data_IF_651461582095
#
_entry.id   IF_651461582095
#
_cell.length_a   1.000
_cell.length_b   1.000
_cell.length_c   1.000
_cell.angle_alpha   90.00
_cell.angle_beta   90.00
_cell.angle_gamma   90.00
#
_symmetry.space_group_name_H-M   'P 1'
#
loop_
_entity.id
_entity.type
_entity.pdbx_description
1 polymer ?
#
# COMPACT_ATOMS: atom_id res chain seq x y z
N UNK A 1 -23.46 -10.92 4.33
CA UNK A 1 -23.28 -12.26 5.20
C UNK A 1 -21.75 -12.78 4.65
N UNK A 2 -21.17 -12.84 5.90
CA UNK A 2 -20.14 -13.76 5.83
C UNK A 2 -19.89 -15.17 4.60
N UNK A 3 -19.03 -14.83 3.71
CA UNK A 3 -19.02 -16.24 2.92
C UNK A 3 -18.77 -17.66 3.73
N UNK A 4 -19.22 -18.60 3.28
CA UNK A 4 -19.24 -19.90 3.83
C UNK A 4 -18.77 -20.95 3.23
N UNK A 5 -17.97 -21.75 4.23
CA UNK A 5 -17.81 -23.07 3.17
C UNK A 5 -18.54 -23.97 2.17
N UNK A 6 -20.13 -23.78 1.98
CA UNK A 6 -20.68 -24.19 1.49
C UNK A 6 -20.89 -23.16 0.07
N UNK A 7 -21.03 -21.90 0.54
CA UNK A 7 -21.15 -20.96 -0.29
C UNK A 7 -20.00 -21.18 -1.72
N UNK A 8 -18.87 -21.41 -1.26
CA UNK A 8 -17.46 -21.99 -2.14
C UNK A 8 -17.55 -22.86 -2.62
N UNK A 9 -18.42 -24.16 -1.80
CA UNK A 9 -18.51 -25.32 -2.90
C UNK A 9 -19.49 -25.39 -4.00
N UNK A 10 -20.57 -24.61 -3.36
CA UNK A 10 -21.39 -24.45 -4.21
C UNK A 10 -21.12 -23.40 -5.45
N UNK A 11 -19.82 -22.55 -5.14
CA UNK A 11 -19.38 -21.16 -6.35
C UNK A 11 -19.05 -21.86 -7.64
N UNK A 12 -17.79 -22.98 -7.05
CA UNK A 12 -17.02 -23.62 -7.83
C UNK A 12 -17.94 -24.72 -8.45
N UNK A 13 -19.14 -25.35 -8.20
CA UNK A 13 -19.58 -26.22 -9.29
C UNK A 13 -20.72 -25.35 -10.06
N UNK A 14 -21.24 -23.83 -9.73
CA UNK A 14 -21.93 -22.82 -10.60
C UNK A 14 -21.37 -22.19 -11.31
N UNK A 15 -19.69 -22.14 -11.33
CA UNK A 15 -18.91 -21.13 -12.02
C UNK A 15 -17.76 -22.10 -12.78
N UNK A 16 -17.80 -23.06 -12.63
CA UNK A 16 -16.97 -23.93 -13.16
C UNK A 16 -15.25 -23.89 -12.77
N UNK A 17 -15.30 -23.89 -11.51
CA UNK A 17 -13.81 -23.06 -11.03
C UNK A 17 -13.05 -24.83 -10.95
N UNK A 18 -12.23 -24.32 -11.65
CA UNK A 18 -10.72 -25.62 -11.86
C UNK A 18 -9.70 -25.30 -11.03
N UNK A 19 -9.33 -24.45 -10.81
CA UNK A 19 -8.08 -23.85 -9.70
C UNK A 19 -8.20 -22.91 -8.71
N UNK A 20 -8.44 -23.22 -7.54
CA UNK A 20 -7.93 -22.15 -6.56
C UNK A 20 -6.73 -21.81 -6.17
N UNK A 21 -6.72 -20.55 -6.45
CA UNK A 21 -5.10 -19.85 -5.71
C UNK A 21 -5.12 -19.49 -4.11
N UNK A 22 -4.40 -19.87 -3.19
CA UNK A 22 -4.04 -19.68 -2.01
C UNK A 22 -3.22 -18.75 -1.94
N UNK A 23 -3.50 -17.37 -1.60
CA UNK A 23 -2.29 -16.51 -1.88
C UNK A 23 -2.26 -15.76 -0.41
N UNK A 24 -0.79 -15.27 -0.60
CA UNK A 24 -0.45 -14.56 0.35
C UNK A 24 0.86 -13.62 0.25
N UNK A 25 1.22 -12.84 1.03
CA UNK A 25 1.81 -11.42 0.76
C UNK A 25 3.28 -12.11 1.70
N UNK A 26 4.53 -11.71 1.01
CA UNK A 26 5.99 -11.37 1.49
C UNK A 26 6.06 -10.20 2.30
N UNK A 27 7.22 -10.58 3.20
CA UNK A 27 7.30 -9.01 3.85
C UNK A 27 7.91 -7.92 2.90
N UNK A 28 7.89 -8.18 1.45
CA UNK A 28 8.07 -6.65 0.85
C UNK A 28 7.05 -6.67 -0.28
N UNK A 29 5.59 -7.64 0.40
CA UNK A 29 4.48 -6.86 0.12
C UNK A 29 4.30 -7.21 -1.44
N UNK A 30 5.02 -8.53 -2.08
CA UNK A 30 4.81 -9.06 -3.35
C UNK A 30 3.56 -10.22 -2.96
N UNK A 31 2.87 -10.02 -3.47
CA UNK A 31 1.16 -11.44 -3.53
C UNK A 31 1.99 -12.94 -4.49
N UNK A 32 1.79 -13.82 -3.06
CA UNK A 32 2.86 -15.23 -3.32
C UNK A 32 1.41 -16.10 -3.81
N UNK A 33 1.67 -17.08 -4.20
CA UNK A 33 0.25 -18.07 -4.17
C UNK A 33 0.95 -19.25 -4.11
N UNK A 34 -0.28 -20.39 -3.96
CA UNK A 34 0.20 -21.81 -4.33
C UNK A 34 -1.20 -22.10 -5.42
N UNK A 35 -1.12 -22.59 -5.83
CA UNK A 35 -2.44 -22.76 -6.89
C UNK A 35 -2.59 -24.59 -6.45
N UNK A 36 -4.05 -24.93 -6.59
CA UNK A 36 -4.48 -26.13 -6.17
C UNK A 36 -5.75 -26.14 -7.03
N UNK A 37 -5.95 -28.08 -7.66
CA UNK A 37 -6.97 -28.13 -8.43
C UNK A 37 -8.25 -28.02 -7.30
N UNK A 38 -9.21 -27.71 -7.75
CA UNK A 38 -10.56 -27.75 -7.24
C UNK A 38 -11.54 -28.35 -7.09
N UNK A 39 -10.60 -29.77 -6.83
CA UNK A 39 -11.19 -31.32 -6.38
C UNK A 39 -11.82 -31.56 -5.16
N UNK A 40 -12.94 -32.27 -4.80
CA UNK A 40 -13.70 -32.37 -3.27
C UNK A 40 -12.36 -32.43 -2.36
N UNK A 41 -11.23 -33.10 -2.38
CA UNK A 41 -10.29 -33.65 -1.40
C UNK A 41 -9.63 -32.28 -1.18
N UNK A 42 -9.54 -32.14 -2.34
CA UNK A 42 -8.28 -30.47 -1.59
C UNK A 42 -8.91 -29.16 -1.14
N UNK A 43 -10.22 -29.11 -1.91
CA UNK A 43 -11.50 -28.28 -0.84
C UNK A 43 -11.36 -28.47 0.41
N UNK A 44 -11.59 -30.00 1.13
CA UNK A 44 -11.63 -30.50 1.99
C UNK A 44 -10.26 -30.06 2.99
N UNK A 45 -9.19 -29.61 2.30
CA UNK A 45 -7.92 -29.42 3.25
C UNK A 45 -7.96 -28.16 2.78
N UNK A 46 -8.05 -27.28 2.01
CA UNK A 46 -8.15 -26.28 2.34
C UNK A 46 -9.04 -24.99 3.41
N UNK A 47 -10.76 -25.84 3.40
CA UNK A 47 -11.51 -25.25 4.36
C UNK A 47 -11.18 -25.90 5.79
N UNK A 48 -10.55 -26.49 6.18
CA UNK A 48 -10.15 -27.42 7.10
C UNK A 48 -8.82 -26.71 7.75
N UNK A 49 -7.85 -25.52 7.10
CA UNK A 49 -6.71 -25.56 7.22
C UNK A 49 -5.90 -25.87 7.33
N UNK A 50 -5.34 -26.78 6.32
CA UNK A 50 -4.61 -27.92 5.92
C UNK A 50 -3.77 -28.13 4.98
N UNK A 51 -3.79 -27.07 4.72
CA UNK A 51 -3.14 -26.72 2.93
C UNK A 51 -1.82 -25.69 3.43
N UNK A 52 -1.03 -27.08 2.94
CA UNK A 52 0.69 -26.70 3.86
C UNK A 52 1.63 -26.21 2.71
N UNK A 53 2.31 -25.67 2.78
CA UNK A 53 3.50 -25.23 1.50
C UNK A 53 5.05 -24.76 2.60
N UNK A 54 6.09 -24.75 1.80
CA UNK A 54 7.36 -24.41 1.98
C UNK A 54 7.51 -23.01 1.98
N UNK A 55 7.77 -22.16 3.34
CA UNK A 55 7.95 -20.87 3.37
C UNK A 55 9.54 -21.13 3.69
N UNK A 56 10.58 -21.50 2.77
CA UNK A 56 11.79 -21.75 3.35
C UNK A 56 12.43 -20.72 2.14
N UNK A 57 12.18 -20.52 0.81
CA UNK A 57 12.14 -19.97 -0.01
C UNK A 57 11.30 -18.27 -0.25
N UNK A 58 10.86 -18.26 0.85
CA UNK A 58 9.83 -16.93 0.87
C UNK A 58 10.44 -15.60 1.51
N UNK A 59 11.21 -14.72 1.06
CA UNK A 59 11.84 -13.54 1.64
C UNK A 59 11.36 -13.22 3.20
N UNK A 60 12.02 -13.32 3.86
CA UNK A 60 11.76 -12.94 5.29
C UNK A 60 10.93 -13.62 6.19
N UNK A 61 10.36 -15.38 5.76
CA UNK A 61 9.66 -16.14 6.44
C UNK A 61 10.90 -16.99 7.14
N UNK A 62 10.79 -18.34 6.90
CA UNK A 62 11.90 -19.14 7.85
C UNK A 62 12.79 -19.92 7.56
N UNK A 63 13.79 -20.56 7.97
CA UNK A 63 14.90 -21.44 7.59
C UNK A 63 14.92 -22.56 6.94
N UNK A 64 15.08 -23.15 6.58
CA UNK A 64 15.21 -24.50 5.69
C UNK A 64 14.58 -25.41 6.63
N UNK A 65 15.19 -25.87 7.81
CA UNK A 65 14.37 -26.32 9.05
C UNK A 65 13.65 -26.51 9.76
N UNK A 66 13.15 -25.23 9.38
CA UNK A 66 11.64 -25.18 9.80
C UNK A 66 10.66 -24.67 8.57
N UNK A 67 10.70 -25.66 7.45
CA UNK A 67 10.20 -24.53 6.21
C UNK A 67 8.40 -24.54 6.11
N UNK A 68 8.12 -26.02 7.15
CA UNK A 68 7.09 -26.38 6.68
C UNK A 68 5.76 -25.53 7.39
N UNK A 69 4.85 -24.81 6.83
CA UNK A 69 3.90 -23.87 7.03
C UNK A 69 2.36 -24.21 6.66
N UNK A 70 1.53 -23.22 7.05
CA UNK A 70 -0.05 -23.84 6.81
C UNK A 70 -0.46 -22.54 6.45
N UNK A 71 -1.00 -22.65 5.33
CA UNK A 71 -2.81 -21.39 4.88
C UNK A 71 -3.51 -21.31 5.36
N UNK A 72 -4.37 -20.26 5.83
CA UNK A 72 -5.70 -20.60 6.41
C UNK A 72 -6.03 -19.63 5.57
N UNK A 73 -7.41 -19.98 5.14
CA UNK A 73 -8.28 -19.26 4.19
C UNK A 73 -9.27 -18.13 4.76
N UNK A 74 -9.13 -16.93 4.71
CA UNK A 74 -10.01 -16.04 4.93
C UNK A 74 -11.40 -16.46 4.30
N UNK A 75 -12.34 -16.67 4.46
CA UNK A 75 -13.93 -17.30 3.48
C UNK A 75 -14.12 -16.05 2.60
N UNK A 76 -14.16 -14.94 3.39
CA UNK A 76 -14.79 -13.43 3.39
C UNK A 76 -13.60 -12.92 1.69
N UNK A 77 -12.56 -13.54 1.78
CA UNK A 77 -11.78 -12.94 0.79
C UNK A 77 -11.94 -13.54 -0.96
N UNK A 78 -13.14 -14.77 -0.46
CA UNK A 78 -13.53 -15.86 -1.87
C UNK A 78 -13.61 -14.85 -2.97
N UNK A 79 -12.93 -14.95 -4.20
CA UNK A 79 -13.31 -14.03 -5.73
C UNK A 79 -12.95 -15.36 -6.77
N UNK A 80 -14.05 -15.41 -8.10
CA UNK A 80 -13.47 -15.78 -9.04
C UNK A 80 -12.87 -15.02 -10.08
N UNK A 81 -11.92 -15.00 -10.30
CA UNK A 81 -11.46 -14.49 -11.23
C UNK A 81 -12.07 -14.24 -12.99
N UNK A 82 -12.33 -13.31 -13.50
CA UNK A 82 -12.98 -12.72 -14.59
C UNK A 82 -12.37 -13.04 -15.73
N UNK A 83 -11.43 -13.60 -15.77
CA UNK A 83 -10.23 -14.62 -17.10
C UNK A 83 -10.13 -15.75 -17.30
N UNK A 84 -11.22 -16.69 -16.54
CA UNK A 84 -11.33 -18.22 -16.95
C UNK A 84 -11.54 -18.02 -18.59
N UNK A 85 -10.85 -19.34 -18.56
CA UNK A 85 -11.64 -19.91 -20.22
C UNK A 85 -12.54 -21.14 -20.66
N UNK A 86 -12.24 -21.46 -21.91
CA UNK A 86 -13.00 -22.83 -22.14
C UNK A 86 -12.34 -24.14 -21.04
N UNK A 87 -11.66 -24.27 -20.53
CA UNK A 87 -11.03 -24.96 -19.08
C UNK A 87 -11.35 -24.93 -18.05
N UNK A 88 -12.27 -23.98 -17.98
CA UNK A 88 -12.81 -23.47 -16.73
C UNK A 88 -12.40 -21.83 -15.85
N UNK A 89 -12.37 -21.40 -14.53
CA UNK A 89 -12.46 -20.27 -14.17
C UNK A 89 -11.16 -20.62 -13.18
N UNK A 90 -10.43 -19.65 -12.37
CA UNK A 90 -9.33 -19.81 -11.05
C UNK A 90 -10.29 -18.72 -10.25
N UNK A 91 -10.18 -19.03 -8.94
CA UNK A 91 -10.79 -18.23 -7.84
C UNK A 91 -9.38 -18.22 -6.96
N UNK A 92 -9.61 -17.62 -6.12
CA UNK A 92 -9.02 -16.96 -4.99
C UNK A 92 -8.94 -16.82 -3.54
N UNK A 93 -8.52 -17.25 -2.51
CA UNK A 93 -8.77 -16.68 -1.17
C UNK A 93 -7.14 -15.96 -0.54
N UNK A 94 -7.43 -15.32 -0.07
CA UNK A 94 -5.78 -14.59 0.63
C UNK A 94 -6.07 -15.24 2.27
N UNK A 95 -5.04 -15.50 2.14
CA UNK A 95 -4.61 -16.87 3.71
C UNK A 95 -3.78 -15.89 4.55
N UNK A 96 -4.08 -16.05 5.82
CA UNK A 96 -3.30 -15.88 6.72
C UNK A 96 -2.06 -17.00 7.17
N UNK A 97 -0.81 -16.84 7.11
CA UNK A 97 -0.19 -17.55 7.24
C UNK A 97 0.06 -18.63 8.71
N UNK A 98 0.14 -19.70 9.00
CA UNK A 98 0.65 -20.49 10.24
C UNK A 98 1.49 -20.85 10.79
N UNK A 99 2.27 -21.49 11.83
CA UNK A 99 2.92 -22.46 11.76
C UNK A 99 2.80 -24.31 11.93
N UNK A 100 3.85 -24.77 12.05
CA UNK A 100 3.54 -26.26 12.25
C UNK A 100 2.54 -26.56 13.56
N UNK A 101 2.63 -25.99 14.44
CA UNK A 101 2.25 -25.88 15.99
C UNK A 101 0.69 -25.26 15.92
N UNK A 102 0.15 -24.09 14.56
CA UNK A 102 -1.38 -23.93 14.93
C UNK A 102 -1.08 -22.38 14.97
N UNK A 103 -0.14 -22.05 15.41
CA UNK A 103 0.10 -20.56 16.07
C UNK A 103 0.38 -19.62 14.58
N UNK A 104 -0.15 -18.25 14.78
CA UNK A 104 -0.20 -17.35 13.69
C UNK A 104 1.51 -17.32 13.55
N UNK A 105 1.63 -16.87 12.59
CA UNK A 105 3.00 -16.61 11.94
C UNK A 105 4.06 -15.54 11.88
N UNK A 106 4.57 -15.17 12.71
CA UNK A 106 5.04 -13.57 13.26
C UNK A 106 5.44 -12.89 12.45
N UNK A 107 5.78 -13.47 11.41
CA UNK A 107 6.45 -12.58 9.74
C UNK A 107 5.46 -12.63 8.87
N UNK A 108 4.52 -13.18 8.84
CA UNK A 108 3.01 -12.92 8.42
C UNK A 108 2.30 -11.43 8.24
N UNK A 109 2.79 -10.62 7.11
CA UNK A 109 2.39 -9.12 7.16
C UNK A 109 0.64 -8.68 7.45
N UNK A 110 0.14 -9.75 6.95
CA UNK A 110 -1.45 -9.47 6.85
C UNK A 110 -2.03 -10.29 8.39
N UNK A 111 -1.18 -10.90 9.00
CA UNK A 111 -1.44 -11.52 10.15
C UNK A 111 -0.69 -9.93 11.47
N UNK A 112 0.12 -9.02 10.86
CA UNK A 112 0.66 -7.74 11.92
C UNK A 112 -0.61 -6.97 11.97
N UNK A 113 -1.16 -6.39 10.61
CA UNK A 113 -2.00 -5.49 10.67
C UNK A 113 -3.29 -6.42 11.34
N UNK A 114 -3.55 -7.05 11.75
CA UNK A 114 -4.60 -7.74 12.58
C UNK A 114 -3.84 -7.96 13.79
N UNK A 115 -3.28 -7.88 14.16
CA UNK A 115 -2.61 -7.79 15.82
C UNK A 115 -2.76 -5.94 16.24
N UNK A 116 -2.15 -5.07 15.09
CA UNK A 116 -2.79 -3.77 15.13
C UNK A 116 -3.58 -3.14 15.62
N UNK A 117 -4.63 -3.70 14.85
CA UNK A 117 -6.59 -3.83 15.17
C UNK A 117 -7.05 -4.48 15.97
N UNK A 118 -6.47 -5.19 16.85
CA UNK A 118 -6.89 -5.39 18.32
C UNK A 118 -6.05 -4.70 19.47
N UNK A 119 -5.46 -4.20 19.16
CA UNK A 119 -4.65 -3.27 20.02
C UNK A 119 -5.57 -1.72 19.71
N UNK A 120 -6.06 -1.58 18.95
CA UNK A 120 -6.82 -0.85 18.33
C UNK A 120 -8.50 -0.72 19.24
N UNK A 121 -8.55 -2.07 19.12
CA UNK A 121 -10.03 -2.53 20.13
C UNK A 121 -9.58 -2.54 21.05
N UNK A 122 -8.41 -2.65 21.86
CA UNK A 122 -8.10 -2.58 23.47
C UNK A 122 -8.02 -0.98 23.43
N UNK A 123 -7.80 -0.23 22.60
CA UNK A 123 -8.01 1.14 22.74
C UNK A 123 -9.23 2.07 22.71
N UNK A 124 -9.97 1.25 22.30
CA UNK A 124 -11.48 1.34 22.22
C UNK A 124 -12.23 1.99 21.00
N UNK A 125 -11.78 1.63 20.08
CA UNK A 125 -11.89 1.81 18.45
C UNK A 125 -12.55 0.51 17.73
N UNK A 126 -13.64 0.65 17.09
CA UNK A 126 -14.16 -0.57 16.59
C UNK A 126 -13.64 -0.73 14.95
N UNK A 127 -13.24 0.34 14.23
CA UNK A 127 -13.04 0.01 12.76
C UNK A 127 -11.99 0.85 12.66
N UNK A 128 -10.57 0.81 11.64
CA UNK A 128 -9.70 1.68 11.11
C UNK A 128 -9.85 1.66 9.56
N UNK A 129 -10.30 2.79 8.80
CA UNK A 129 -10.79 2.71 7.33
C UNK A 129 -9.72 3.40 6.86
N UNK A 130 -9.48 2.53 5.67
CA UNK A 130 -8.90 2.99 4.52
C UNK A 130 -9.04 3.66 2.91
N UNK A 131 -9.20 4.69 2.33
CA UNK A 131 -9.49 4.63 1.05
C UNK A 131 -7.86 4.88 0.24
N UNK A 132 -7.30 4.37 -0.43
CA UNK A 132 -6.02 4.43 -0.88
C UNK A 132 -6.73 5.19 -2.61
N UNK A 133 -5.22 5.51 -3.03
CA UNK A 133 -5.27 6.08 -4.45
C UNK A 133 -4.20 6.04 -5.01
N UNK A 134 -4.02 4.82 -5.36
CA UNK A 134 -2.94 3.85 -5.97
C UNK A 134 -2.42 4.62 -7.68
N UNK A 135 -1.61 4.95 -7.82
CA UNK A 135 -1.30 5.30 -8.99
C UNK A 135 -0.61 4.28 -9.67
N UNK A 136 -0.35 4.11 -11.17
CA UNK A 136 0.50 3.32 -11.50
C UNK A 136 1.22 3.79 -13.05
N UNK A 137 1.66 3.10 -13.82
CA UNK A 137 2.62 3.46 -15.22
C UNK A 137 2.00 2.70 -15.89
N UNK A 138 1.80 2.94 -17.85
CA UNK A 138 1.83 2.07 -18.45
C UNK A 138 2.92 2.00 -19.42
N UNK A 139 3.79 1.33 -19.63
CA UNK A 139 4.47 1.34 -20.29
C UNK A 139 4.39 0.25 -21.90
N UNK A 140 4.88 0.43 -23.01
CA UNK A 140 4.92 -0.51 -24.01
C UNK A 140 5.83 -1.58 -24.11
N UNK A 141 5.35 -2.90 -24.50
CA UNK A 141 6.06 -3.87 -24.50
C UNK A 141 6.69 -3.63 -25.85
N UNK A 142 8.00 -4.56 -25.79
CA UNK A 142 8.80 -4.63 -27.47
C UNK A 142 8.14 -5.97 -27.59
N UNK A 143 8.80 -6.15 -29.21
CA UNK A 143 8.58 -7.43 -29.85
C UNK A 143 8.86 -8.75 -29.41
N UNK A 144 9.66 -9.05 -28.37
CA UNK A 144 9.53 -10.41 -27.23
C UNK A 144 8.61 -10.36 -26.75
N UNK A 145 7.97 -9.36 -26.07
CA UNK A 145 6.71 -9.22 -24.85
C UNK A 145 7.36 -8.73 -23.46
N UNK A 146 8.76 -8.12 -24.09
CA UNK A 146 9.19 -7.41 -22.34
C UNK A 146 8.94 -5.91 -22.42
N UNK A 147 9.13 -5.44 -20.82
CA UNK A 147 8.73 -4.34 -20.80
C UNK A 147 9.81 -3.07 -20.93
N UNK A 148 9.29 -2.23 -21.76
CA UNK A 148 10.28 -0.70 -22.23
C UNK A 148 9.87 0.16 -21.19
N UNK A 149 10.97 1.07 -21.69
CA UNK A 149 10.79 2.54 -20.45
C UNK A 149 9.94 3.24 -21.76
N UNK A 150 9.49 3.21 -22.69
CA UNK A 150 8.48 3.95 -23.56
C UNK A 150 6.94 4.30 -23.27
N UNK A 151 6.94 5.01 -22.72
CA UNK A 151 5.18 5.35 -22.02
C UNK A 151 4.70 4.96 -23.58
N UNK A 152 3.11 4.57 -23.44
CA UNK A 152 1.68 4.66 -24.47
C UNK A 152 1.72 5.81 -24.99
N UNK A 153 1.49 7.03 -23.82
CA UNK A 153 0.69 7.95 -24.75
C UNK A 153 1.89 9.09 -23.91
N UNK A 154 1.15 10.26 -24.52
CA UNK A 154 1.75 11.56 -23.69
C UNK A 154 0.31 12.68 -23.19
N UNK A 155 -0.21 12.03 -22.56
CA UNK A 155 -1.42 12.94 -21.90
C UNK A 155 -0.76 13.28 -20.75
N UNK A 156 -1.41 13.85 -20.04
CA UNK A 156 -1.33 14.67 -18.85
C UNK A 156 -2.64 15.05 -17.94
N UNK A 157 -2.52 15.73 -16.93
CA UNK A 157 -3.53 15.63 -15.80
C UNK A 157 -4.71 15.55 -16.30
N UNK A 158 -6.45 14.61 -16.18
CA UNK A 158 -7.22 14.46 -16.83
C UNK A 158 -7.58 14.99 -18.46
N UNK A 159 -6.21 14.21 -19.29
CA UNK A 159 -6.55 14.13 -20.64
C UNK A 159 -7.23 13.09 -20.63
N UNK A 160 -8.57 13.18 -21.91
CA UNK A 160 -9.09 12.51 -22.16
C UNK A 160 -8.42 11.93 -23.96
N UNK A 161 -9.12 10.61 -24.17
CA UNK A 161 -8.71 10.49 -25.61
C UNK A 161 -9.64 11.45 -26.62
N UNK A 162 -8.62 11.30 -28.09
CA UNK A 162 -7.14 10.99 -28.06
C UNK A 162 -6.06 11.01 -27.53
N UNK A 163 -5.57 12.06 -26.62
CA UNK A 163 -4.65 12.27 -26.11
C UNK A 163 -4.33 10.97 -25.32
N UNK A 164 -5.32 10.60 -24.04
CA UNK A 164 -5.36 8.96 -23.47
C UNK A 164 -5.66 8.31 -24.51
N UNK A 165 -4.17 7.41 -24.21
CA UNK A 165 -4.40 6.18 -25.44
C UNK A 165 -4.57 5.14 -24.54
N UNK A 166 -4.65 5.06 -23.46
CA UNK A 166 -4.85 4.33 -22.69
C UNK A 166 -6.27 4.09 -21.77
N UNK A 167 -6.94 4.74 -22.33
CA UNK A 167 -8.36 5.20 -21.72
C UNK A 167 -9.19 3.79 -22.01
N UNK A 168 -8.97 3.02 -22.97
CA UNK A 168 -9.86 1.62 -23.10
C UNK A 168 -9.12 0.69 -22.18
N UNK A 169 -7.86 0.94 -22.14
CA UNK A 169 -7.45 0.00 -21.03
C UNK A 169 -7.91 0.12 -19.67
N UNK A 170 -7.43 1.34 -19.27
CA UNK A 170 -8.42 1.58 -17.83
C UNK A 170 -9.68 1.45 -17.64
N UNK A 171 -10.75 1.55 -18.47
CA UNK A 171 -12.35 1.29 -18.30
C UNK A 171 -12.06 -0.17 -18.50
N UNK A 172 -11.50 -1.40 -19.36
CA UNK A 172 -11.59 -2.84 -18.95
C UNK A 172 -11.45 -2.94 -17.41
N UNK A 173 -10.00 -2.50 -16.83
CA UNK A 173 -9.84 -2.62 -15.80
C UNK A 173 -10.75 -2.17 -14.46
N UNK A 174 -11.36 -0.77 -14.64
CA UNK A 174 -12.79 -0.84 -13.77
C UNK A 174 -13.69 -1.69 -14.01
N UNK A 175 -13.97 -1.81 -15.04
CA UNK A 175 -15.24 -3.15 -15.24
C UNK A 175 -14.84 -4.32 -14.46
N UNK A 176 -13.70 -5.17 -14.57
CA UNK A 176 -13.17 -6.03 -14.08
C UNK A 176 -13.00 -5.97 -12.37
N UNK A 177 -12.84 -4.79 -12.00
CA UNK A 177 -13.00 -4.49 -10.66
C UNK A 177 -13.98 -4.53 -10.33
N UNK A 178 -15.38 -3.69 -11.29
CA UNK A 178 -16.67 -3.72 -10.44
C UNK A 178 -16.85 -5.08 -11.04
N UNK A 179 -16.77 -5.87 -11.67
CA UNK A 179 -17.26 -7.39 -11.10
C UNK A 179 -16.81 -8.14 -10.16
N UNK A 180 -15.64 -8.02 -9.52
CA UNK A 180 -14.55 -8.23 -8.79
C UNK A 180 -15.52 -7.86 -6.90
N UNK A 181 -16.40 -6.64 -7.20
CA UNK A 181 -16.70 -5.81 -5.93
C UNK A 181 -16.02 -5.12 -5.22
N UNK A 182 -15.29 -4.36 -6.44
CA UNK A 182 -14.72 -3.03 -5.92
C UNK A 182 -15.89 -1.92 -6.15
N UNK A 183 -16.02 -0.98 -5.50
CA UNK A 183 -17.10 0.10 -5.89
C UNK A 183 -15.82 1.22 -5.79
N UNK A 184 -15.32 1.54 -7.82
CA UNK A 184 -14.79 2.49 -7.89
C UNK A 184 -15.54 3.77 -8.00
N UNK A 185 -14.90 5.05 -7.75
CA UNK A 185 -15.16 5.94 -7.74
C UNK A 185 -14.63 6.83 -8.61
N UNK A 186 -13.41 7.05 -9.30
CA UNK A 186 -12.66 7.72 -9.83
C UNK A 186 -11.84 7.25 -10.77
N UNK A 187 -11.52 7.38 -12.46
CA UNK A 187 -10.44 6.72 -13.12
C UNK A 187 -9.95 7.54 -14.28
N UNK A 188 -8.64 8.38 -13.89
CA UNK A 188 -8.44 9.47 -15.02
C UNK A 188 -6.95 9.28 -15.39
N UNK A 189 -6.39 10.29 -16.03
CA UNK A 189 -5.18 9.88 -16.52
C UNK A 189 -4.18 11.10 -15.50
N UNK A 190 -3.07 10.52 -15.02
CA UNK A 190 -2.27 11.27 -13.99
C UNK A 190 -1.74 12.32 -14.75
N UNK A 191 -0.59 12.70 -14.16
CA UNK A 191 0.01 14.57 -14.77
C UNK A 191 1.62 13.92 -15.14
N UNK A 192 1.76 12.93 -14.78
CA UNK A 192 2.93 11.87 -15.95
C UNK A 192 2.19 11.39 -17.15
N UNK A 193 3.11 11.48 -18.26
CA UNK A 193 2.90 10.71 -19.35
C UNK A 193 3.14 8.92 -18.92
N UNK A 194 1.45 8.82 -19.09
CA UNK A 194 1.64 6.83 -19.28
C UNK A 194 1.57 6.89 -17.89
N UNK A 195 1.41 7.63 -16.67
CA UNK A 195 0.75 7.48 -15.44
C UNK A 195 -0.70 7.72 -15.38
N UNK A 196 -1.65 6.91 -14.56
CA UNK A 196 -3.27 6.75 -14.29
C UNK A 196 -3.27 6.30 -12.98
N UNK A 197 -4.37 7.08 -12.66
CA UNK A 197 -5.12 6.31 -10.92
C UNK A 197 -6.45 6.31 -11.35
N UNK A 198 -6.36 4.94 -10.29
CA UNK A 198 -8.25 4.10 -10.05
C UNK A 198 -8.31 4.55 -8.45
N UNK A 199 -9.06 4.79 -7.99
CA UNK A 199 -9.71 4.93 -6.66
C UNK A 199 -11.05 4.26 -6.76
N UNK A 200 -10.85 3.25 -5.68
CA UNK A 200 -11.66 3.09 -5.09
C UNK A 200 -12.96 3.37 -3.78
N UNK A 201 -13.84 2.88 -3.61
CA UNK A 201 -14.27 3.40 -2.12
C UNK A 201 -13.98 2.85 -0.92
N UNK A 202 -13.37 3.50 0.26
CA UNK A 202 -12.65 2.84 1.62
C UNK A 202 -13.38 1.80 1.85
N UNK A 203 -12.85 1.39 2.45
CA UNK A 203 -13.26 0.10 3.67
C UNK A 203 -12.06 -0.24 4.79
N UNK A 204 -12.80 -0.80 6.13
CA UNK A 204 -12.05 -1.62 6.63
C UNK A 204 -10.82 -1.94 6.25
N UNK A 205 -9.98 -1.59 6.79
CA UNK A 205 -8.45 -1.85 6.60
C UNK A 205 -7.66 -2.71 6.27
N UNK A 206 -8.20 -4.12 6.99
CA UNK A 206 -7.64 -5.22 6.22
C UNK A 206 -8.38 -5.42 5.30
N UNK A 207 -9.40 -5.35 4.73
CA UNK A 207 -10.23 -5.29 3.40
C UNK A 207 -9.51 -4.88 2.50
N UNK A 208 -9.06 -3.13 2.60
CA UNK A 208 -8.89 -2.22 1.87
C UNK A 208 -7.42 -2.85 1.42
N UNK A 209 -6.55 -3.00 2.13
CA UNK A 209 -5.31 -4.07 2.11
C UNK A 209 -5.27 -5.26 1.01
N UNK A 210 -6.44 -5.86 1.46
CA UNK A 210 -6.99 -6.95 0.26
C UNK A 210 -6.87 -6.71 -0.96
N UNK A 211 -7.52 -5.96 -1.09
CA UNK A 211 -8.35 -4.83 -2.02
C UNK A 211 -7.32 -4.15 -3.26
N UNK A 212 -5.86 -3.62 -2.46
CA UNK A 212 -4.66 -3.05 -3.40
C UNK A 212 -4.15 -4.16 -3.80
N UNK A 213 -3.62 -5.24 -2.88
CA UNK A 213 -3.38 -6.53 -3.83
C UNK A 213 -4.04 -7.10 -4.67
N UNK A 214 -5.01 -7.05 -4.86
CA UNK A 214 -6.22 -7.52 -5.93
C UNK A 214 -6.04 -6.87 -7.03
N UNK A 215 -6.19 -5.18 -6.92
CA UNK A 215 -6.00 -4.40 -7.55
C UNK A 215 -4.98 -4.59 -8.32
N UNK A 216 -3.77 -4.30 -7.95
CA UNK A 216 -2.28 -4.50 -8.65
C UNK A 216 -2.57 -5.89 -9.65
N UNK A 217 -2.44 -6.94 -9.13
CA UNK A 217 -2.70 -8.29 -9.95
C UNK A 217 -3.97 -7.80 -11.07
N UNK A 218 -5.19 -7.38 -11.11
CA UNK A 218 -6.23 -7.31 -11.77
C UNK A 218 -5.16 -6.22 -13.19
N UNK A 219 -5.06 -5.05 -12.43
CA UNK A 219 -3.92 -3.84 -13.50
C UNK A 219 -3.01 -4.53 -14.22
N UNK A 220 -2.09 -5.56 -13.58
CA UNK A 220 -1.20 -5.73 -14.66
C UNK A 220 -1.65 -7.43 -15.17
N UNK A 221 -2.49 -7.54 -14.89
CA UNK A 221 -3.45 -8.69 -15.89
C UNK A 221 -4.18 -8.24 -17.43
N UNK A 222 -4.43 -6.93 -17.17
CA UNK A 222 -5.69 -6.36 -18.46
C UNK A 222 -4.85 -5.84 -19.08
N UNK A 223 -3.40 -4.89 -18.62
CA UNK A 223 -2.93 -4.23 -19.08
C UNK A 223 -2.01 -4.90 -20.36
N UNK A 224 -1.38 -6.32 -19.42
CA UNK A 224 -0.58 -7.08 -20.48
C UNK A 224 -1.81 -7.91 -21.49
N UNK A 225 -3.23 -7.90 -21.61
CA UNK A 225 -3.97 -8.02 -22.16
C UNK A 225 -4.07 -7.12 -23.58
N UNK A 226 -3.75 -6.41 -23.29
CA UNK A 226 -3.46 -4.97 -23.76
C UNK A 226 -2.20 -4.49 -24.63
N UNK A 227 -1.21 -5.47 -24.51
CA UNK A 227 -0.19 -5.42 -24.93
C UNK A 227 0.66 -4.16 -24.17
N UNK A 228 0.33 -3.88 -23.42
CA UNK A 228 0.74 -3.36 -22.24
C UNK A 228 1.84 -3.78 -21.51
N UNK A 229 2.44 -3.33 -20.34
CA UNK A 229 3.14 -3.51 -18.95
C UNK A 229 2.74 -2.20 -17.83
N UNK A 230 2.32 -2.36 -17.04
CA UNK A 230 1.91 -1.66 -15.67
C UNK A 230 2.81 -2.14 -14.76
N UNK A 231 3.21 -0.86 -14.10
CA UNK A 231 4.11 -0.90 -12.94
C UNK A 231 3.89 0.29 -12.02
N UNK A 232 3.94 -0.87 -11.03
CA UNK A 232 3.63 0.29 -9.30
C UNK A 232 5.28 1.05 -8.81
N UNK A 233 6.10 0.99 -9.50
CA UNK A 233 7.52 1.42 -9.21
C UNK A 233 6.85 2.66 -8.93
N UNK A 234 7.66 3.61 -7.96
CA UNK A 234 7.32 4.98 -6.84
C UNK A 234 8.26 5.57 -7.95
N UNK A 235 8.99 5.74 -9.23
CA UNK A 235 9.78 6.99 -10.09
C UNK A 235 10.09 5.84 -11.19
N UNK A 236 9.59 5.37 -12.28
CA UNK A 236 10.02 4.56 -13.14
C UNK A 236 10.79 5.46 -14.41
N UNK A 237 10.61 6.81 -14.61
CA UNK A 237 11.37 7.30 -15.01
C UNK A 237 11.87 9.13 -14.58
N UNK A 238 13.47 8.90 -15.36
CA UNK A 238 13.58 10.51 -14.81
C UNK A 238 12.63 11.44 -15.47
N UNK A 239 12.73 12.58 -14.47
CA UNK A 239 11.99 14.05 -15.02
C UNK A 239 10.59 14.37 -15.55
N UNK A 240 10.14 13.02 -14.81
CA UNK A 240 8.72 13.24 -14.62
C UNK A 240 8.20 12.60 -13.55
N UNK A 241 7.06 13.46 -12.83
CA UNK A 241 5.90 13.12 -11.73
C UNK A 241 6.08 11.48 -11.40
N UNK A 242 6.86 10.75 -10.17
CA UNK A 242 6.03 9.64 -9.90
C UNK A 242 5.27 9.39 -8.97
N UNK A 243 4.87 7.61 -9.00
CA UNK A 243 3.47 7.21 -8.45
C UNK A 243 3.52 7.02 -7.04
N UNK A 244 2.62 7.60 -6.68
CA UNK A 244 2.07 7.70 -5.03
C UNK A 244 0.97 6.52 -4.41
N UNK A 245 0.57 6.48 -3.25
CA UNK A 245 -0.45 5.92 -2.87
C UNK A 245 -1.06 6.67 -1.69
N UNK A 246 -1.81 7.84 -1.95
CA UNK A 246 -2.10 8.59 -1.35
C UNK A 246 -3.06 7.94 0.12
N UNK A 247 -3.16 7.66 1.33
CA UNK A 247 -3.73 6.58 1.85
C UNK A 247 -4.54 7.69 3.10
N UNK A 248 -5.88 7.89 2.67
CA UNK A 248 -6.64 8.45 3.55
C UNK A 248 -7.79 7.79 4.64
N UNK A 249 -7.30 8.07 5.23
CA UNK A 249 -7.42 7.00 7.20
C UNK A 249 -8.32 7.66 8.18
N UNK A 250 -9.64 7.05 8.61
CA UNK A 250 -10.31 7.48 9.84
C UNK A 250 -10.65 6.26 10.81
N UNK A 251 -10.72 6.73 12.17
CA UNK A 251 -10.86 5.80 13.09
C UNK A 251 -12.55 6.06 13.41
N UNK A 252 -13.15 5.09 13.66
CA UNK A 252 -14.59 4.90 14.27
C UNK A 252 -14.86 4.83 15.60
N UNK A 253 -15.67 4.64 16.23
CA UNK A 253 -15.98 4.57 17.78
C UNK A 253 -16.84 3.37 18.11
N UNK A 254 -16.95 2.50 19.23
CA UNK A 254 -17.85 1.56 19.10
C UNK A 254 -19.79 1.61 18.80
N UNK A 255 -19.55 2.90 18.76
CA UNK A 255 -20.92 3.01 18.51
C UNK A 255 -21.37 3.56 16.80
N UNK A 256 -19.89 3.65 16.11
CA UNK A 256 -20.09 3.74 14.32
C UNK A 256 -19.90 5.28 14.52
N UNK A 257 -19.61 6.33 14.94
CA UNK A 257 -19.49 7.42 14.30
C UNK A 257 -17.90 7.42 14.39
N UNK A 258 -17.46 8.09 13.01
CA UNK A 258 -16.13 8.82 12.99
C UNK A 258 -15.50 9.76 14.16
N UNK A 259 -14.52 9.00 14.75
CA UNK A 259 -13.90 9.20 15.71
C UNK A 259 -13.15 10.97 15.62
N UNK A 260 -12.94 10.76 14.55
CA UNK A 260 -12.38 12.37 14.08
C UNK A 260 -12.85 13.80 13.94
N UNK A 261 -14.32 13.48 13.59
CA UNK A 261 -15.26 14.67 13.33
C UNK A 261 -15.46 14.99 14.83
N UNK A 262 -15.51 16.38 15.34
CA UNK A 262 -15.97 17.17 16.24
C UNK A 262 -16.58 18.61 15.39
N UNK A 263 -17.83 18.79 15.24
CA UNK A 263 -18.86 20.35 15.41
C UNK A 263 -18.08 21.06 15.68
N UNK A 264 -17.99 21.21 17.05
CA UNK A 264 -17.52 22.08 18.11
C UNK A 264 -16.25 22.35 18.34
N UNK A 265 -15.09 21.89 17.32
CA UNK A 265 -14.24 22.08 17.17
C UNK A 265 -13.49 23.72 17.43
N UNK A 266 -12.64 23.79 18.65
CA UNK A 266 -12.05 25.36 19.23
C UNK A 266 -11.06 25.74 17.90
N UNK A 267 -10.42 24.86 17.51
CA UNK A 267 -9.65 25.51 16.02
C UNK A 267 -9.54 25.67 14.86
N UNK A 268 -11.11 25.04 14.82
CA UNK A 268 -11.74 26.06 13.75
C UNK A 268 -11.81 24.51 12.56
N UNK A 269 -11.40 23.85 12.52
CA UNK A 269 -11.09 22.65 11.20
C UNK A 269 -12.33 21.39 11.38
N UNK A 270 -12.82 21.39 12.47
CA UNK A 270 -13.97 20.18 12.56
C UNK A 270 -13.53 19.49 13.18
N UNK A 271 -12.10 18.93 13.71
CA UNK A 271 -11.34 17.69 14.18
C UNK A 271 -11.81 17.86 15.92
N UNK A 272 -11.98 16.44 15.97
CA UNK A 272 -11.35 16.02 17.46
C UNK A 272 -10.29 15.86 17.89
N UNK A 273 -10.01 16.29 19.36
CA UNK A 273 -9.06 15.57 20.31
C UNK A 273 -8.48 14.64 19.46
N UNK A 274 -9.42 13.19 19.16
CA UNK A 274 -8.68 11.76 18.52
C UNK A 274 -7.82 12.12 17.40
N UNK A 275 -8.29 13.26 16.37
CA UNK A 275 -7.50 13.56 15.25
C UNK A 275 -6.66 13.54 15.56
N UNK A 276 -6.59 15.25 16.18
CA UNK A 276 -5.56 16.20 16.84
C UNK A 276 -4.44 15.00 17.38
N UNK A 277 -4.97 14.24 18.38
CA UNK A 277 -3.55 13.45 18.49
C UNK A 277 -3.37 12.33 17.69
N UNK A 278 -3.61 11.49 17.29
CA UNK A 278 -3.48 10.48 15.99
C UNK A 278 -2.52 11.38 15.07
N UNK A 279 -3.37 12.57 14.75
CA UNK A 279 -2.12 13.34 13.11
C UNK A 279 -1.21 13.51 14.41
N UNK A 280 -1.09 14.01 15.62
CA UNK A 280 0.32 14.15 16.56
C UNK A 280 1.28 13.08 16.25
N UNK A 281 0.78 11.92 16.82
CA UNK A 281 2.03 10.52 16.28
C UNK A 281 2.21 10.60 14.93
N UNK A 282 1.49 10.54 13.87
CA UNK A 282 1.86 10.19 12.51
C UNK A 282 3.11 11.57 11.80
N UNK A 283 2.79 12.74 12.68
CA UNK A 283 3.97 13.86 12.83
C UNK A 283 5.03 13.44 13.22
N UNK A 284 4.85 13.06 14.37
CA UNK A 284 6.02 13.11 15.70
C UNK A 284 7.42 11.85 14.68
N UNK A 285 6.14 10.43 14.55
CA UNK A 285 7.15 9.16 14.26
C UNK A 285 7.52 9.25 12.57
N UNK A 286 7.02 10.50 11.83
CA UNK A 286 6.84 10.54 9.95
C UNK A 286 8.70 10.09 9.55
N UNK A 287 9.80 10.88 10.56
CA UNK A 287 10.89 10.58 9.37
C UNK A 287 11.38 9.06 10.33
N UNK A 288 10.97 8.51 10.93
CA UNK A 288 11.24 7.24 11.42
C UNK A 288 10.71 5.85 10.85
N UNK A 289 9.12 6.46 10.26
CA UNK A 289 8.11 5.18 9.46
C UNK A 289 8.65 5.03 7.98
N UNK A 290 9.43 6.11 7.59
CA UNK A 290 9.27 6.73 5.94
C UNK A 290 9.93 5.31 4.89
N UNK A 291 10.93 4.42 6.47
CA UNK A 291 11.66 3.26 5.06
C UNK A 291 10.53 2.15 5.23
N UNK A 292 9.43 2.23 5.59
CA UNK A 292 8.58 1.56 5.60
C UNK A 292 7.50 2.06 4.42
N UNK A 293 6.96 3.11 4.41
CA UNK A 293 5.98 4.01 3.41
C UNK A 293 6.72 3.96 2.27
N UNK A 294 7.52 3.93 1.70
CA UNK A 294 8.84 4.12 0.92
C UNK A 294 9.96 3.63 0.48
N UNK A 295 9.49 2.12 0.43
CA UNK A 295 10.60 0.88 1.22
C UNK A 295 11.27 0.44 0.00
N UNK A 296 11.64 1.44 -1.14
CA UNK A 296 12.98 0.96 -1.99
C UNK A 296 13.94 2.22 -2.64
N UNK A 297 15.18 1.81 -2.57
CA UNK A 297 16.03 2.66 -3.46
C UNK A 297 15.61 4.35 -4.30
N UNK A 298 14.62 3.37 -5.21
CA UNK A 298 13.26 3.86 -6.30
C UNK A 298 12.58 4.93 -5.17
N UNK A 299 11.86 4.64 -4.24
CA UNK A 299 11.25 5.33 -3.47
C UNK A 299 11.68 7.17 -3.42
N UNK A 300 13.28 6.55 -2.71
CA UNK A 300 13.63 8.16 -3.04
C UNK A 300 13.85 9.33 -4.72
N UNK A 301 14.10 8.30 -5.39
CA UNK A 301 13.85 8.91 -6.72
C UNK A 301 12.31 9.55 -6.86
N UNK A 302 11.41 9.48 -6.17
CA UNK A 302 10.14 10.41 -6.59
C UNK A 302 10.12 11.36 -4.73
N UNK A 303 10.89 11.05 -3.53
CA UNK A 303 10.66 12.00 -3.15
C UNK A 303 11.64 12.93 -2.94
N UNK A 304 11.96 13.82 -3.94
CA UNK A 304 11.77 15.09 -4.21
C UNK A 304 11.34 16.09 -4.89
N UNK A 305 11.80 17.29 -4.01
CA UNK A 305 11.46 19.01 -4.47
C UNK A 305 11.06 19.20 -6.25
N UNK A 306 9.66 19.70 -6.42
CA UNK A 306 9.63 19.98 -7.55
C UNK A 306 8.50 18.98 -8.76
N UNK A 307 7.77 17.86 -7.98
CA UNK A 307 7.37 16.80 -8.67
C UNK A 307 6.06 15.97 -7.93
N UNK A 308 5.43 17.03 -7.49
CA UNK A 308 4.08 17.05 -6.55
C UNK A 308 4.32 15.91 -5.50
N UNK A 309 5.30 15.32 -5.41
CA UNK A 309 5.78 14.00 -3.72
C UNK A 309 6.16 14.95 -2.74
N UNK A 310 5.03 14.67 -1.51
CA UNK A 310 5.45 15.42 -0.21
C UNK A 310 7.08 15.29 0.40
N UNK A 311 7.77 15.97 0.63
CA UNK A 311 9.10 15.82 1.07
C UNK A 311 9.28 16.92 2.59
N UNK A 312 8.66 17.25 3.21
CA UNK A 312 8.29 18.25 4.21
C UNK A 312 7.62 17.38 5.39
N UNK A 313 8.00 17.37 6.55
CA UNK A 313 7.05 16.86 7.47
C UNK A 313 6.42 18.30 8.03
N UNK A 314 4.88 18.31 7.13
CA UNK A 314 4.18 19.15 7.87
C UNK A 314 2.20 18.67 7.88
N UNK A 315 1.92 19.18 8.13
CA UNK A 315 0.45 18.89 7.69
C UNK A 315 -0.87 20.34 7.41
N UNK A 316 -1.71 19.91 6.50
CA UNK A 316 -2.54 21.61 6.37
C UNK A 316 -3.86 20.77 6.56
N UNK A 317 -4.60 22.04 6.10
CA UNK A 317 -6.33 21.72 5.69
C UNK A 317 -6.32 21.85 4.01
N UNK A 318 -5.86 22.83 3.73
CA UNK A 318 -6.28 23.44 2.06
C UNK A 318 -5.07 23.02 1.34
N UNK A 319 -3.58 23.34 1.86
CA UNK A 319 -2.26 22.73 1.36
C UNK A 319 -2.47 21.65 0.61
N UNK A 320 -1.76 21.17 -0.47
CA UNK A 320 -1.16 20.18 -1.31
C UNK A 320 0.25 19.78 -0.79
N UNK A 321 1.34 20.28 -0.84
CA UNK A 321 2.33 20.08 -0.26
C UNK A 321 2.79 19.41 0.72
N UNK A 322 2.18 19.95 1.72
CA UNK A 322 2.64 18.80 3.11
C UNK A 322 2.43 17.75 2.84
N UNK A 323 2.79 16.14 4.33
CA UNK A 323 3.27 15.30 4.38
C UNK A 323 1.43 14.59 4.52
N UNK A 324 0.76 15.33 5.36
CA UNK A 324 -0.18 14.85 5.98
C UNK A 324 -1.33 16.39 5.29
N UNK A 325 -2.26 15.90 4.79
CA UNK A 325 -3.77 16.91 4.32
C UNK A 325 -5.15 16.28 5.18
N UNK A 326 -5.43 17.40 5.14
CA UNK A 326 -7.20 17.08 5.75
C UNK A 326 -7.95 17.47 4.74
N UNK A 327 -8.63 16.43 4.16
CA UNK A 327 -9.56 16.63 2.73
C UNK A 327 -10.89 17.69 3.60
N UNK A 328 -11.84 18.50 2.76
CA UNK A 328 -12.69 18.78 2.49
C UNK A 328 -13.84 18.71 3.68
N UNK A 329 -14.03 16.92 3.42
CA UNK A 329 -15.27 16.70 3.98
C UNK A 329 -15.40 16.70 5.65
N UNK A 330 -16.22 15.96 5.78
CA UNK A 330 -16.63 16.49 7.26
C UNK A 330 -17.39 15.48 7.70
N UNK A 331 -17.89 15.42 9.13
CA UNK A 331 -18.85 14.54 9.55
C UNK A 331 -18.77 12.83 9.30
N UNK A 332 -19.24 12.23 8.61
CA UNK A 332 -18.67 10.37 8.41
C UNK A 332 -17.89 10.66 7.92
N UNK A 333 -17.21 11.63 6.34
CA UNK A 333 -16.23 11.87 5.65
C UNK A 333 -14.68 12.33 6.51
N UNK A 334 -14.85 12.65 7.45
CA UNK A 334 -13.88 13.23 8.06
C UNK A 334 -12.75 12.21 8.25
N UNK A 335 -11.51 12.58 7.90
CA UNK A 335 -10.23 11.87 7.46
C UNK A 335 -8.88 12.53 7.72
N UNK A 336 -7.88 11.74 7.70
CA UNK A 336 -6.47 12.78 7.38
C UNK A 336 -5.91 11.59 5.89
N UNK A 337 -5.25 12.50 5.30
CA UNK A 337 -4.53 11.74 3.90
C UNK A 337 -3.49 11.71 4.39
N UNK A 338 -2.22 10.59 4.42
CA UNK A 338 -1.21 10.68 4.12
C UNK A 338 -0.25 10.94 2.85
N UNK A 339 0.12 11.49 2.03
CA UNK A 339 0.47 11.68 0.72
C UNK A 339 1.84 11.01 0.54
N UNK A 340 3.01 10.42 1.37
CA UNK A 340 4.49 10.10 0.96
C UNK A 340 4.24 8.63 0.67
N UNK A 341 3.17 7.54 0.99
CA UNK A 341 3.35 6.74 0.47
C UNK A 341 3.15 6.25 -0.74
N UNK A 342 4.08 4.96 -1.13
CA UNK A 342 3.86 5.19 -2.33
C UNK A 342 3.80 3.74 -2.95
N UNK A 343 3.24 3.21 -3.76
CA UNK A 343 2.67 1.77 -4.09
C UNK A 343 3.36 1.05 -4.37
N UNK A 344 4.89 1.02 -3.63
CA UNK A 344 5.62 -0.48 -3.62
C UNK A 344 5.28 -0.57 -2.14
N UNK A 345 4.98 0.09 -0.88
CA UNK A 345 4.86 -0.46 -0.01
C UNK A 345 4.17 -1.48 -0.13
N UNK A 346 4.64 -2.03 1.40
CA UNK A 346 3.89 -3.37 1.97
C UNK A 346 2.09 -2.69 2.55
N UNK A 347 1.26 -3.09 1.85
CA UNK A 347 -0.16 -2.50 2.42
C UNK A 347 -0.20 -2.72 3.89
N UNK A 348 -0.25 -3.71 4.22
CA UNK A 348 -0.81 -4.80 5.66
C UNK A 348 0.06 -3.93 6.73
N UNK A 349 1.98 -4.07 6.18
CA UNK A 349 2.58 -3.14 7.11
C UNK A 349 2.72 -1.85 7.41
N UNK A 350 2.50 -1.13 6.16
CA UNK A 350 2.12 0.15 6.47
C UNK A 350 1.25 0.73 7.36
N UNK A 351 0.08 0.10 7.01
CA UNK A 351 -1.27 0.07 7.82
C UNK A 351 -1.34 -0.03 9.09
N UNK A 352 -0.35 -1.16 9.51
CA UNK A 352 -0.66 -1.63 11.08
C UNK A 352 0.69 -0.84 11.50
N UNK A 353 1.22 0.02 11.06
CA UNK A 353 2.88 1.02 11.52
C UNK A 353 1.56 2.43 11.46
N UNK A 354 1.04 2.63 10.31
CA UNK A 354 0.71 4.07 10.63
C UNK A 354 -0.64 4.07 11.98
N UNK A 355 -1.48 2.59 11.42
CA UNK A 355 -2.35 2.40 13.14
C UNK A 355 -1.79 3.15 14.77
N UNK A 356 -0.85 1.86 14.27
CA UNK A 356 0.09 2.30 15.54
C UNK A 356 0.63 3.31 16.03
N UNK A 357 1.18 4.15 15.57
CA UNK A 357 1.82 5.69 15.80
C UNK A 357 0.86 6.36 16.29
N UNK A 358 -0.18 6.31 15.50
CA UNK A 358 -1.24 7.24 15.15
C UNK A 358 -2.04 7.02 16.81
N UNK A 359 -1.96 5.67 17.03
CA UNK A 359 -2.58 5.29 18.56
C UNK A 359 -2.29 5.57 19.82
N UNK A 360 -0.42 5.61 19.04
CA UNK A 360 0.51 6.15 20.35
C UNK A 360 0.22 7.82 20.74
N UNK A 361 -0.41 8.07 19.66
CA UNK A 361 -1.00 9.48 19.84
C UNK A 361 -1.65 9.58 20.22
N UNK A 362 -2.81 9.15 20.46
CA UNK A 362 -4.01 8.73 20.93
C UNK A 362 -3.54 8.97 23.11
N UNK A 363 -3.06 7.43 22.82
CA UNK A 363 -2.52 6.86 24.28
C UNK A 363 -1.94 8.44 24.82
N UNK A 364 -0.79 8.77 24.15
CA UNK A 364 0.07 9.79 24.84
C UNK A 364 -0.24 11.07 24.52
N UNK A 365 -1.60 11.44 24.14
CA UNK A 365 -2.21 12.89 23.86
C UNK A 365 -0.94 13.79 22.94
N UNK A 366 -0.50 13.29 22.41
CA UNK A 366 0.90 14.09 21.62
C UNK A 366 0.21 14.70 20.54
N UNK A 367 0.37 16.30 20.78
CA UNK A 367 -0.47 17.22 19.97
C UNK A 367 0.07 17.90 18.73
N UNK A 368 -0.56 17.31 17.45
CA UNK A 368 -0.33 18.35 16.38
C UNK A 368 0.56 19.48 16.23
N UNK A 369 1.37 19.73 16.11
CA UNK A 369 1.86 21.13 15.50
C UNK A 369 1.10 21.86 14.68
N UNK A 370 1.23 23.42 14.67
CA UNK A 370 0.16 24.35 14.08
C UNK A 370 0.60 23.86 12.33
N UNK A 371 -0.92 23.89 12.07
CA UNK A 371 -0.81 23.73 10.71
C UNK A 371 0.04 24.76 9.41
N UNK A 372 0.78 24.08 8.22
CA UNK A 372 1.04 24.75 7.41
C UNK A 372 0.31 25.46 6.41
N UNK A 373 -0.81 26.12 6.23
CA UNK A 373 -0.76 26.45 4.83
C UNK A 373 -0.54 27.50 3.76
N UNK A 374 0.62 27.78 3.87
CA UNK A 374 1.21 28.31 3.10
C UNK A 374 1.95 26.98 2.05
N UNK A 375 2.29 27.74 0.66
CA UNK A 375 3.47 26.67 0.13
C UNK A 375 4.81 26.60 0.61
N UNK A 376 4.68 25.04 0.65
CA UNK A 376 5.98 25.03 1.77
C UNK A 376 7.16 25.07 0.05
N UNK A 377 6.76 24.70 -0.35
CA UNK A 377 7.80 24.35 -1.83
C UNK A 377 8.71 26.12 -1.80
N UNK A 378 7.95 27.15 -1.87
CA UNK A 378 8.65 28.15 -2.23
C UNK A 378 9.22 29.12 -0.77
N UNK A 379 8.85 28.42 0.30
CA UNK A 379 9.51 29.08 1.40
C UNK A 379 11.04 29.13 1.53
N UNK A 380 12.15 29.58 2.12
CA UNK A 380 13.31 29.79 2.37
C UNK A 380 13.61 28.27 3.74
N UNK A 381 14.82 28.15 3.38
CA UNK A 381 15.78 27.08 4.37
C UNK A 381 15.40 27.83 6.28
N UNK A 382 15.60 28.66 5.94
CA UNK A 382 15.12 29.81 7.53
C UNK A 382 14.27 29.87 7.69
N UNK A 383 13.19 30.27 6.91
CA UNK A 383 11.65 30.28 7.09
C UNK A 383 10.66 28.78 7.26
N UNK A 384 11.14 27.21 6.68
CA UNK A 384 10.82 26.10 7.10
C UNK A 384 11.64 25.69 8.34
N UNK A 385 12.90 26.01 8.94
CA UNK A 385 13.57 26.13 10.85
C UNK A 385 12.86 26.51 11.10
N UNK A 386 12.41 28.35 10.79
CA UNK A 386 10.84 29.04 11.88
C UNK A 386 10.24 28.38 11.99
N UNK A 387 9.24 27.43 11.08
CA UNK A 387 8.14 27.37 10.99
C UNK A 387 8.52 25.52 11.57
N UNK A 388 9.44 25.39 12.34
CA UNK A 388 9.34 23.66 12.90
C UNK A 388 9.18 22.83 11.71
N UNK A 389 9.47 23.24 10.57
CA UNK A 389 9.24 21.80 9.27
C UNK A 389 10.75 21.42 9.09
N UNK A 390 10.57 20.11 8.97
CA UNK A 390 12.13 19.24 8.65
C UNK A 390 11.55 18.51 7.74
N UNK A 391 12.61 17.86 6.83
CA UNK A 391 12.55 16.91 5.78
C UNK A 391 12.34 15.83 5.95
N UNK A 392 11.85 14.83 5.34
CA UNK A 392 11.84 13.39 5.13
C UNK A 392 13.45 12.89 4.38
N UNK A 393 14.03 11.64 4.94
CA UNK A 393 14.83 10.76 5.12
C UNK A 393 15.13 11.26 3.09
N UNK A 394 16.25 11.47 2.53
CA UNK A 394 16.34 11.30 1.52
C UNK A 394 16.75 10.23 0.54
N UNK A 395 17.52 9.23 1.17
CA UNK A 395 17.71 7.96 1.05
C UNK A 395 17.13 7.02 1.77
N UNK A 396 17.10 5.92 1.32
CA UNK A 396 16.67 4.22 1.82
C UNK A 396 17.87 3.99 2.98
N UNK A 397 19.13 4.74 3.20
CA UNK A 397 19.90 4.43 4.26
C UNK A 397 19.47 5.34 5.25
N UNK A 398 19.34 6.46 5.44
CA UNK A 398 19.09 7.44 6.04
C UNK A 398 17.65 7.43 6.83
N UNK A 399 16.87 6.42 6.13
CA UNK A 399 15.42 6.06 6.42
C UNK A 399 15.45 4.82 7.52
N UNK A 400 16.54 3.98 6.55
CA UNK A 400 16.86 2.55 7.58
C UNK A 400 17.27 3.44 8.81
N UNK A 401 18.44 4.19 9.03
CA UNK A 401 18.93 4.06 10.14
C UNK A 401 18.11 4.83 11.50
N UNK A 402 16.82 5.71 10.93
CA UNK A 402 15.56 6.24 11.21
C UNK A 402 14.62 5.53 11.90
N UNK A 403 14.49 3.89 10.99
CA UNK A 403 13.66 3.07 11.70
C UNK A 403 14.44 2.37 12.85
N UNK A 404 15.54 2.54 12.67
CA UNK A 404 16.25 1.42 13.97
C UNK A 404 16.32 2.36 15.40
N UNK A 405 15.97 3.80 15.09
CA UNK A 405 15.67 4.86 16.45
C UNK A 405 14.46 4.87 16.88
N UNK A 406 13.38 4.29 16.71
CA UNK A 406 11.94 4.09 17.11
C UNK A 406 11.74 3.36 17.27
N UNK A 407 11.28 3.02 19.07
CA UNK A 407 10.90 2.14 20.01
C UNK A 407 9.13 1.37 19.56
N UNK A 408 8.49 2.23 19.03
CA UNK A 408 6.75 2.46 18.58
C UNK A 408 6.76 1.77 16.67
N UNK A 409 7.56 2.25 16.09
CA UNK A 409 7.81 1.73 14.89
C UNK A 409 8.57 0.17 14.82
N UNK A 410 9.04 0.01 15.60
CA UNK A 410 9.67 -1.27 15.56
C UNK A 410 8.98 -2.13 16.17
N UNK A 411 7.95 -1.66 17.41
CA UNK A 411 6.91 -2.75 18.45
C UNK A 411 5.89 -3.08 17.71
N UNK A 412 5.87 -1.85 16.27
CA UNK A 412 4.40 -2.51 15.08
C UNK A 412 4.56 -3.10 14.05
N UNK A 413 5.82 -3.07 13.89
CA UNK A 413 6.45 -4.39 12.75
C UNK A 413 6.46 -5.27 14.18
N UNK A 414 7.00 -6.04 14.88
CA UNK A 414 7.11 -6.93 15.43
C UNK A 414 8.76 -7.46 15.17
N UNK A 415 9.32 -8.11 16.42
CA UNK A 415 10.64 -8.15 16.11
C UNK A 415 11.28 -9.32 14.30
N UNK A 416 9.94 -9.86 14.08
CA UNK A 416 10.87 -11.21 12.87
C UNK A 416 10.50 -10.29 11.66
N UNK A 417 9.50 -9.42 11.57
CA UNK A 417 9.26 -8.65 10.17
C UNK A 417 10.13 -7.26 10.31
N UNK A 418 10.17 -6.98 11.77
CA UNK A 418 11.83 -5.66 11.65
C UNK A 418 12.49 -6.39 11.13
N UNK A 419 13.27 -7.46 11.81
CA UNK A 419 14.64 -7.92 11.30
C UNK A 419 14.89 -8.05 10.04
N UNK A 420 13.61 -8.86 9.81
CA UNK A 420 14.13 -9.30 8.25
C UNK A 420 14.14 -8.24 7.06
N UNK A 421 12.78 -7.39 7.64
CA UNK A 421 12.82 -6.42 6.73
C UNK A 421 14.31 -5.28 6.65
N UNK A 422 14.24 -4.73 7.65
CA UNK A 422 16.22 -3.61 8.04
C UNK A 422 17.20 -4.90 7.12
N UNK A 423 17.47 -6.26 7.02
CA UNK A 423 18.69 -7.16 6.49
C UNK A 423 18.17 -6.74 5.30
N UNK A 424 17.29 -7.17 4.17
CA UNK A 424 16.59 -7.52 3.15
C UNK A 424 17.02 -5.82 2.72
N UNK A 425 16.09 -4.73 3.02
CA UNK A 425 16.82 -3.33 3.16
C UNK A 425 17.98 -2.78 3.06
N UNK A 426 19.28 -3.86 3.84
CA UNK A 426 20.09 -3.25 3.70
C UNK A 426 20.84 -3.70 2.85
N UNK A 427 20.63 -4.94 2.36
CA UNK A 427 21.40 -5.54 1.10
C UNK A 427 21.04 -5.00 0.13
N UNK A 428 19.67 -4.57 -0.29
CA UNK A 428 19.29 -3.64 -1.82
C UNK A 428 20.07 -2.59 -1.63
N UNK A 429 20.14 -1.74 -0.40
CA UNK A 429 20.54 -0.58 -0.59
C UNK A 429 22.34 -1.31 -0.98
N UNK A 430 22.87 -1.70 -0.13
CA UNK A 430 24.56 -2.06 -0.25
C UNK A 430 24.58 -2.43 -1.84
N UNK A 431 23.93 -3.10 -2.71
CA UNK A 431 23.90 -3.33 -3.81
C UNK A 431 23.82 -2.55 -4.52
N UNK A 432 23.02 -1.19 -4.19
CA UNK A 432 22.56 -0.24 -5.23
C UNK A 432 23.91 0.71 -4.69
N UNK A 433 24.24 1.05 -3.53
CA UNK A 433 25.31 1.80 -3.71
C UNK A 433 26.79 1.83 -3.98
N UNK A 434 26.95 0.63 -4.61
CA UNK A 434 28.07 0.11 -5.16
C UNK A 434 27.82 0.04 -6.66
N UNK A 435 26.52 0.12 -7.43
CA UNK A 435 26.20 0.20 -8.54
C UNK A 435 26.69 1.20 -9.61
N UNK A 436 27.41 1.15 -10.29
CA UNK A 436 28.06 2.51 -11.42
C UNK A 436 27.17 2.92 -11.70
N UNK A 437 26.42 3.54 -12.47
CA UNK A 437 24.94 3.75 -12.92
C UNK A 437 25.22 4.45 -14.74
N UNK A 438 24.97 4.52 -15.40
CA UNK A 438 25.22 5.24 -16.87
C UNK A 438 25.33 6.67 -16.97
N UNK A 439 24.84 7.26 -15.90
CA UNK A 439 24.86 8.98 -15.59
C UNK A 439 26.17 9.34 -15.05
N UNK A 440 26.85 8.36 -14.07
CA UNK A 440 27.96 8.37 -13.85
C UNK A 440 29.14 7.66 -14.59
N UNK A 441 29.51 6.84 -15.59
CA UNK A 441 30.07 6.76 -17.24
C UNK A 441 30.30 7.98 -17.77
N UNK A 442 28.70 8.50 -17.94
CA UNK A 442 28.57 9.52 -19.08
C UNK A 442 28.89 11.16 -18.51
N UNK A 443 29.38 11.31 -17.17
CA UNK A 443 29.63 12.51 -16.64
C UNK A 443 30.93 12.26 -16.29
N UNK A 444 31.49 11.60 -15.70
CA UNK A 444 32.85 11.32 -15.41
C UNK A 444 34.06 10.48 -16.27
N UNK A 445 33.33 9.39 -16.80
CA UNK A 445 34.72 9.07 -17.92
C UNK A 445 35.54 9.65 -18.44
N UNK A 446 35.07 10.90 -19.21
CA UNK A 446 36.15 11.15 -20.34
C UNK A 446 36.56 12.52 -19.31
N UNK A 447 36.59 12.35 -18.14
CA UNK A 447 36.76 13.84 -17.48
C UNK A 447 37.74 13.46 -16.34
N UNK A 448 38.23 12.58 -16.19
CA UNK A 448 38.83 11.86 -15.46
C UNK A 448 39.86 10.36 -15.45
#
# INVERSE_FOLDING_TARGET
MPITAADIRREVKEKNVTFIRLMFSDILGTMKNVEIPATDEQLDKVLSNKAMFDGSSIEGFVRINESDMYLHPDLDTWTVFPWGDENGSVAGLICDVYTTEGEPFAGDPRGNLKRALRHMEEVGFKSFNLGPEPEFFLFKLDENGDPTLEVNDKGGYFDLAPTDLADNTRREIVNVLTKMGFEVEASHHEVAVGQHEIDFKYDEVLRACDKIQIFKLVVKTIARKHGLYATFMAKPKFGIAGSGMHCNMSLFDAEGNNAFFDPNDPKGMQLSETAYHFLGGLIKHAYNYTAIMNPTVNSYKRLVPGYEAPVYIAWAGRNRSPLVRVPASRGMGTRLELRSVDPMANPYIAMAVLLEVGLHGIENKIEAPAPIEENIYIMTAEERKEAGITDLPSTIHNALKALTEDEVVKAALGEHIYTSFLEAKRIEWASYATFVSQWEVDHYLDLY
#
